data_IF_154138009947
#
_entry.id   IF_154138009947
#
_cell.length_a   1.000
_cell.length_b   1.000
_cell.length_c   1.000
_cell.angle_alpha   90.00
_cell.angle_beta   90.00
_cell.angle_gamma   90.00
#
_symmetry.space_group_name_H-M   'P 1'
#
loop_
_entity.id
_entity.type
_entity.pdbx_description
1 polymer ?
#
# COMPACT_ATOMS: atom_id res chain seq x y z
N UNK A 1 42.57 -3.64 -21.61
CA UNK A 1 41.57 -3.39 -20.93
C UNK A 1 40.38 -3.03 -20.80
N UNK A 2 40.80 -1.25 -20.58
CA UNK A 2 39.91 -0.42 -20.86
C UNK A 2 38.19 -0.69 -21.52
N UNK A 3 38.93 -1.20 -22.98
CA UNK A 3 37.87 -1.32 -23.92
C UNK A 3 36.89 -2.33 -23.45
N UNK A 4 37.02 -3.40 -22.53
CA UNK A 4 36.27 -4.73 -22.17
C UNK A 4 35.89 -4.18 -21.32
N UNK A 5 35.63 -2.98 -20.47
CA UNK A 5 35.22 -2.27 -18.88
C UNK A 5 33.81 -1.65 -20.16
N UNK A 6 34.14 -0.77 -20.38
CA UNK A 6 33.36 0.17 -21.57
C UNK A 6 32.21 -0.67 -22.12
N UNK A 7 32.30 -1.45 -22.65
CA UNK A 7 31.81 -2.83 -22.98
C UNK A 7 30.67 -3.29 -22.19
N UNK A 8 31.33 -3.88 -21.03
CA UNK A 8 30.68 -4.52 -20.19
C UNK A 8 29.57 -3.25 -19.50
N UNK A 9 30.36 -2.20 -19.42
CA UNK A 9 29.52 -1.13 -18.78
C UNK A 9 27.87 -0.73 -19.50
N UNK A 10 28.08 -0.66 -20.89
CA UNK A 10 27.39 -0.19 -22.05
C UNK A 10 25.96 -1.40 -22.46
N UNK A 11 26.15 -2.44 -21.91
CA UNK A 11 25.54 -3.46 -22.02
C UNK A 11 24.78 -3.76 -20.68
N UNK A 12 25.48 -3.68 -19.92
CA UNK A 12 24.90 -4.12 -18.44
C UNK A 12 23.32 -2.56 -18.41
N UNK A 13 24.00 -1.38 -18.85
CA UNK A 13 23.38 -0.59 -19.03
C UNK A 13 22.15 -1.10 -19.54
N UNK A 14 21.98 -1.46 -21.00
CA UNK A 14 21.32 -1.81 -22.06
C UNK A 14 19.87 -3.23 -21.21
N UNK A 15 20.30 -4.08 -20.73
CA UNK A 15 20.36 -5.12 -20.30
C UNK A 15 18.82 -4.72 -19.13
N UNK A 16 19.73 -3.81 -18.41
CA UNK A 16 19.04 -3.14 -17.20
C UNK A 16 17.93 -2.28 -17.42
N UNK A 17 17.95 -1.94 -18.51
CA UNK A 17 16.67 -0.81 -19.22
C UNK A 17 15.51 -1.62 -19.32
N UNK A 18 15.41 -2.59 -20.04
CA UNK A 18 14.73 -3.79 -20.63
C UNK A 18 13.90 -4.77 -19.68
N UNK A 19 14.37 -4.85 -18.44
CA UNK A 19 13.61 -5.17 -17.47
C UNK A 19 12.66 -4.45 -16.64
N UNK A 20 11.59 -4.90 -15.89
CA UNK A 20 10.95 -3.91 -15.07
C UNK A 20 11.65 -3.98 -13.89
N UNK A 21 12.00 -2.64 -12.61
CA UNK A 21 12.11 -2.89 -11.55
C UNK A 21 12.06 -3.86 -10.67
N UNK A 22 10.92 -4.61 -10.16
CA UNK A 22 10.20 -5.77 -9.72
C UNK A 22 10.86 -6.84 -10.23
N UNK A 23 10.92 -7.00 -11.33
CA UNK A 23 11.65 -8.34 -11.84
C UNK A 23 13.40 -8.36 -11.48
N UNK A 24 14.00 -6.94 -11.76
CA UNK A 24 15.26 -6.96 -11.18
C UNK A 24 15.50 -6.61 -9.37
N UNK A 25 14.47 -6.48 -8.72
CA UNK A 25 14.75 -6.43 -7.28
C UNK A 25 14.09 -8.29 -6.83
N UNK A 26 13.60 -8.54 -7.25
CA UNK A 26 12.74 -10.11 -7.16
C UNK A 26 13.93 -11.39 -7.81
N UNK A 27 14.14 -10.96 -8.82
CA UNK A 27 14.71 -12.19 -9.50
C UNK A 27 16.76 -11.88 -10.10
N UNK A 28 17.26 -11.58 -9.26
CA UNK A 28 18.58 -11.25 -9.39
C UNK A 28 19.54 -12.53 -9.60
N UNK A 29 19.29 -13.69 -9.56
CA UNK A 29 19.67 -14.48 -9.93
C UNK A 29 19.65 -14.89 -11.66
N UNK A 30 18.67 -14.75 -12.08
CA UNK A 30 17.71 -14.59 -13.29
C UNK A 30 18.96 -13.61 -14.49
N UNK A 31 18.69 -12.28 -13.16
CA UNK A 31 19.23 -11.18 -14.39
C UNK A 31 21.08 -11.25 -14.58
N UNK A 32 21.29 -12.26 -13.42
CA UNK A 32 22.86 -12.32 -13.35
C UNK A 32 23.43 -13.42 -14.93
N UNK A 33 22.22 -14.69 -14.91
CA UNK A 33 22.20 -14.79 -15.78
C UNK A 33 22.34 -14.08 -17.13
N UNK A 34 21.48 -13.43 -17.30
CA UNK A 34 21.30 -13.38 -19.12
C UNK A 34 21.90 -12.07 -19.24
N UNK A 35 22.43 -11.37 -17.70
CA UNK A 35 23.76 -10.38 -18.09
C UNK A 35 25.28 -11.19 -18.44
N UNK A 36 25.54 -12.70 -17.75
CA UNK A 36 26.39 -13.14 -18.07
C UNK A 36 26.57 -13.73 -19.48
N UNK A 37 25.13 -14.20 -20.24
CA UNK A 37 25.13 -15.02 -21.23
C UNK A 37 25.35 -14.17 -22.39
N UNK A 38 25.10 -12.58 -22.24
CA UNK A 38 25.41 -11.06 -23.02
C UNK A 38 26.97 -11.45 -23.34
N UNK A 39 27.40 -11.08 -22.03
CA UNK A 39 28.53 -10.69 -21.71
C UNK A 39 29.79 -11.96 -22.55
N UNK A 40 29.12 -13.13 -22.56
CA UNK A 40 30.31 -14.35 -22.70
C UNK A 40 30.00 -14.17 -24.21
N UNK A 41 29.02 -13.96 -24.81
CA UNK A 41 28.89 -13.74 -26.39
C UNK A 41 29.92 -12.63 -27.19
N UNK A 42 29.40 -11.75 -26.03
CA UNK A 42 30.71 -10.52 -26.70
C UNK A 42 32.32 -10.32 -26.33
N UNK A 43 32.39 -11.42 -25.42
CA UNK A 43 33.91 -11.56 -24.87
C UNK A 43 34.53 -12.56 -25.61
N UNK A 44 33.52 -13.47 -26.18
CA UNK A 44 34.40 -14.65 -27.41
C UNK A 44 34.99 -14.02 -28.45
N UNK A 45 34.26 -12.98 -28.99
CA UNK A 45 34.75 -12.60 -30.00
C UNK A 45 36.71 -11.85 -29.84
N UNK A 46 36.93 -11.70 -28.14
CA UNK A 46 38.35 -11.00 -27.86
C UNK A 46 38.81 -12.16 -27.11
N UNK A 47 38.49 -13.63 -27.33
CA UNK A 47 39.22 -14.98 -26.49
C UNK A 47 39.29 -14.80 -25.21
N UNK A 48 38.72 -14.17 -24.43
CA UNK A 48 38.28 -13.51 -22.81
C UNK A 48 37.15 -14.63 -22.18
N UNK A 49 37.60 -15.67 -21.60
CA UNK A 49 36.07 -15.97 -20.60
C UNK A 49 36.14 -15.90 -19.84
N UNK A 50 34.50 -15.36 -19.53
CA UNK A 50 34.00 -14.38 -17.97
C UNK A 50 33.32 -15.52 -17.12
N UNK A 51 34.38 -15.71 -16.29
CA UNK A 51 34.08 -16.86 -14.97
C UNK A 51 32.90 -16.68 -14.17
N UNK A 52 33.15 -14.65 -13.73
CA UNK A 52 32.13 -14.79 -12.41
C UNK A 52 31.88 -12.94 -13.08
N UNK A 53 30.59 -12.67 -13.47
CA UNK A 53 30.28 -11.39 -13.04
C UNK A 53 29.32 -11.37 -11.82
N UNK A 54 29.23 -10.21 -11.19
CA UNK A 54 28.82 -10.01 -9.65
C UNK A 54 28.52 -8.50 -9.53
N UNK A 55 26.90 -8.42 -9.36
CA UNK A 55 26.24 -7.14 -9.69
C UNK A 55 26.65 -6.50 -7.71
N UNK A 56 27.67 -5.54 -8.12
CA UNK A 56 28.08 -4.90 -6.60
C UNK A 56 27.22 -3.78 -6.19
N UNK A 57 26.86 -3.14 -6.92
CA UNK A 57 25.87 -1.84 -6.78
C UNK A 57 25.66 -1.43 -7.75
N UNK A 58 24.09 -1.41 -8.23
CA UNK A 58 23.79 -0.10 -8.93
C UNK A 58 23.54 1.14 -7.80
N UNK A 59 24.07 2.13 -8.47
CA UNK A 59 24.00 3.52 -8.03
C UNK A 59 22.42 3.56 -9.05
N UNK A 60 21.14 3.97 -8.41
CA UNK A 60 20.09 4.44 -9.42
C UNK A 60 20.60 5.87 -9.49
N UNK A 61 20.11 6.05 -11.01
CA UNK A 61 19.80 7.92 -11.00
C UNK A 61 18.52 8.41 -10.47
N UNK A 62 18.59 9.31 -9.15
CA UNK A 62 17.62 10.25 -8.53
C UNK A 62 16.04 10.38 -9.39
N UNK A 63 16.52 10.82 -10.44
CA UNK A 63 15.39 10.71 -11.84
C UNK A 63 14.47 9.50 -11.95
N UNK A 64 15.09 8.09 -11.95
CA UNK A 64 14.85 6.96 -11.92
C UNK A 64 14.43 6.40 -10.90
N UNK A 65 14.83 6.78 -9.64
CA UNK A 65 13.67 5.88 -8.75
C UNK A 65 12.65 7.07 -8.38
N UNK A 66 12.66 8.41 -8.21
CA UNK A 66 11.47 9.08 -8.86
C UNK A 66 10.43 8.64 -9.52
N UNK A 67 10.33 8.20 -10.42
CA UNK A 67 9.59 7.90 -11.61
C UNK A 67 9.18 6.65 -11.05
N UNK A 68 10.30 5.47 -10.56
CA UNK A 68 9.48 4.57 -10.30
C UNK A 68 8.57 4.32 -8.95
N UNK A 69 9.18 5.37 -8.03
CA UNK A 69 8.10 5.61 -6.91
C UNK A 69 6.96 6.03 -7.50
N UNK A 70 6.58 6.75 -8.76
CA UNK A 70 5.36 7.47 -8.97
C UNK A 70 4.62 5.98 -9.26
N UNK A 71 5.30 5.32 -10.68
CA UNK A 71 4.88 4.15 -10.84
C UNK A 71 4.50 3.71 -10.43
N UNK A 72 5.20 3.14 -8.99
CA UNK A 72 4.47 1.80 -7.90
C UNK A 72 3.55 2.35 -7.33
N UNK A 73 3.47 3.90 -6.65
CA UNK A 73 2.46 4.48 -6.28
C UNK A 73 1.48 4.11 -6.98
N UNK A 74 1.18 4.49 -8.05
CA UNK A 74 -0.39 4.70 -8.97
C UNK A 74 -0.33 3.22 -9.33
N UNK A 75 0.41 2.33 -9.62
CA UNK A 75 -0.09 1.03 -9.29
C UNK A 75 -0.71 0.39 -7.96
N UNK A 76 0.06 1.17 -6.98
CA UNK A 76 -0.52 0.51 -5.79
C UNK A 76 -2.25 0.89 -5.27
N UNK A 77 -2.20 2.28 -5.86
CA UNK A 77 -3.71 2.98 -5.91
C UNK A 77 -4.80 2.28 -6.66
N UNK A 78 -3.90 1.90 -7.93
CA UNK A 78 -4.72 1.48 -8.90
C UNK A 78 -5.36 -0.45 -8.92
N UNK A 79 -5.03 -0.94 -7.24
CA UNK A 79 -4.88 -2.12 -6.89
C UNK A 79 -5.57 -2.07 -6.30
N UNK A 80 -5.40 -0.97 -5.14
CA UNK A 80 -6.10 -0.75 -3.65
C UNK A 80 -7.78 -0.41 -4.12
N UNK A 81 -8.05 0.08 -5.15
CA UNK A 81 -9.29 0.85 -5.74
C UNK A 81 -10.43 -0.33 -5.66
N UNK A 82 -10.37 -1.61 -6.58
CA UNK A 82 -11.39 -2.77 -6.25
C UNK A 82 -11.63 -3.06 -5.04
N UNK A 83 -10.62 -3.38 -3.99
CA UNK A 83 -10.57 -4.05 -3.07
C UNK A 83 -11.52 -2.77 -2.24
N UNK A 84 -11.12 -1.60 -2.13
CA UNK A 84 -12.02 -0.42 -1.42
C UNK A 84 -13.08 -0.86 -1.61
N UNK A 85 -13.23 -0.76 -2.91
CA UNK A 85 -15.35 -1.17 -3.36
C UNK A 85 -15.46 -2.20 -2.63
N UNK A 86 -15.60 -3.25 -3.03
CA UNK A 86 -15.49 -4.71 -2.35
C UNK A 86 -15.37 -4.48 -0.39
N UNK A 87 -14.88 -4.23 -0.02
CA UNK A 87 -15.03 -3.70 1.54
C UNK A 87 -15.97 -2.90 1.90
N UNK A 88 -16.35 -1.87 1.10
CA UNK A 88 -17.46 -0.89 1.18
C UNK A 88 -18.76 -1.27 1.45
N UNK A 89 -18.94 -2.18 0.34
CA UNK A 89 -20.37 -2.91 0.49
C UNK A 89 -21.30 -3.77 1.47
N UNK A 90 -19.96 -4.67 2.22
CA UNK A 90 -20.71 -5.46 3.47
C UNK A 90 -20.40 -4.60 4.97
N UNK A 91 -19.33 -3.12 4.88
CA UNK A 91 -19.64 -1.96 6.08
C UNK A 91 -20.76 -1.33 5.61
N UNK A 92 -21.09 -0.93 3.99
CA UNK A 92 -22.58 -0.22 4.02
C UNK A 92 -23.92 -1.03 4.67
N UNK A 93 -24.21 -2.10 3.88
CA UNK A 93 -24.66 -2.84 4.90
C UNK A 93 -24.92 -3.21 6.27
N UNK A 94 -23.80 -3.41 6.89
CA UNK A 94 -24.38 -3.34 8.84
C UNK A 94 -24.25 -2.62 8.96
N UNK A 95 -23.84 -1.23 8.41
CA UNK A 95 -24.32 0.21 9.14
C UNK A 95 -25.83 0.31 8.58
N UNK A 96 -26.54 0.32 7.55
CA UNK A 96 -28.03 -0.23 7.63
C UNK A 96 -28.73 -1.41 8.22
N UNK A 97 -28.12 -2.57 8.60
CA UNK A 97 -28.80 -3.08 9.44
C UNK A 97 -29.04 -2.50 11.17
N UNK A 98 -28.04 -2.08 11.45
CA UNK A 98 -27.34 -1.61 12.83
C UNK A 98 -28.18 -0.24 12.91
N UNK A 99 -28.86 0.55 12.11
CA UNK A 99 -29.25 1.79 12.13
C UNK A 99 -31.42 1.53 11.73
N UNK A 100 -31.17 0.08 11.34
CA UNK A 100 -32.83 -0.18 11.77
C UNK A 100 -32.85 -0.79 13.57
N UNK A 101 -32.20 -1.14 14.49
CA UNK A 101 -32.11 -2.07 15.38
C UNK A 101 -32.72 -0.92 16.16
N UNK A 102 -32.55 0.98 16.17
CA UNK A 102 -33.24 1.48 17.09
C UNK A 102 -34.53 1.65 16.88
N UNK A 103 -34.98 1.55 15.44
CA UNK A 103 -36.75 1.32 15.36
C UNK A 103 -37.15 0.26 15.92
N UNK A 104 -36.94 -0.76 15.39
CA UNK A 104 -37.29 -1.95 15.96
C UNK A 104 -36.98 -1.64 17.81
N UNK A 105 -36.40 -1.39 18.31
CA UNK A 105 -36.15 -1.41 19.72
C UNK A 105 -35.90 -0.18 20.03
N UNK A 106 -36.58 0.61 20.93
CA UNK A 106 -36.15 1.61 20.85
C UNK A 106 -35.45 1.79 22.47
N UNK A 107 -35.57 0.97 23.37
CA UNK A 107 -34.53 0.79 24.45
C UNK A 107 -33.19 0.74 24.21
N UNK A 108 -32.93 -0.07 23.30
CA UNK A 108 -31.55 -0.28 22.35
C UNK A 108 -30.60 1.13 22.39
N UNK A 109 -31.62 2.28 22.08
CA UNK A 109 -30.98 3.30 21.76
C UNK A 109 -30.03 4.30 23.33
N UNK A 110 -31.04 3.58 24.12
CA UNK A 110 -30.70 3.86 25.79
C UNK A 110 -29.66 3.68 25.86
N UNK A 111 -29.89 1.90 26.03
CA UNK A 111 -28.50 1.07 26.18
C UNK A 111 -27.06 1.94 26.13
N UNK A 112 -27.17 2.01 24.21
CA UNK A 112 -26.10 2.20 23.49
C UNK A 112 -25.43 3.74 24.46
N UNK A 113 -26.48 4.62 24.76
CA UNK A 113 -26.25 5.94 25.40
C UNK A 113 -25.32 5.65 26.33
N UNK A 114 -25.76 4.88 27.37
CA UNK A 114 -25.42 4.78 28.32
C UNK A 114 -23.93 4.15 28.37
N UNK A 115 -23.94 3.06 27.48
CA UNK A 115 -22.22 2.44 27.12
C UNK A 115 -21.48 3.56 26.49
N UNK A 116 -21.73 4.38 25.61
CA UNK A 116 -21.33 5.40 25.11
C UNK A 116 -20.73 6.59 26.70
N UNK A 117 -21.51 7.21 27.12
CA UNK A 117 -21.09 7.93 28.46
C UNK A 117 -19.82 7.00 29.57
N UNK A 118 -20.77 5.43 29.95
CA UNK A 118 -19.32 4.64 30.68
C UNK A 118 -18.14 4.87 30.04
N UNK A 119 -17.94 4.79 28.64
CA UNK A 119 -16.90 4.59 27.85
C UNK A 119 -16.03 6.72 28.15
N UNK A 120 -17.23 7.45 27.74
CA UNK A 120 -16.61 9.34 27.72
C UNK A 120 -15.91 9.40 29.51
N UNK A 121 -16.80 8.90 30.40
CA UNK A 121 -16.48 9.12 31.70
C UNK A 121 -15.50 8.51 32.22
N UNK A 122 -14.92 7.37 31.44
CA UNK A 122 -13.11 6.95 31.91
C UNK A 122 -12.37 8.19 31.71
N UNK A 123 -12.42 8.96 30.82
CA UNK A 123 -11.27 9.87 29.68
C UNK A 123 -11.95 10.91 30.42
N UNK A 124 -11.14 11.58 31.17
CA UNK A 124 -11.20 12.98 32.12
C UNK A 124 -11.68 13.95 31.33
N UNK A 125 -13.29 14.22 30.96
CA UNK A 125 -13.74 15.09 30.06
C UNK A 125 -14.78 16.10 31.00
N UNK A 126 -14.47 17.24 31.14
CA UNK A 126 -15.21 18.08 31.85
C UNK A 126 -16.64 18.65 31.70
N UNK A 127 -17.37 18.46 30.40
CA UNK A 127 -18.33 18.63 29.52
C UNK A 127 -18.96 17.92 29.19
N UNK A 128 -20.65 17.48 29.60
CA UNK A 128 -21.10 16.21 29.13
C UNK A 128 -22.38 16.95 28.62
N UNK A 129 -22.19 16.56 26.99
CA UNK A 129 -23.63 17.04 26.21
C UNK A 129 -24.13 15.61 26.30
N UNK A 130 -25.66 15.86 26.97
CA UNK A 130 -26.55 14.72 27.15
C UNK A 130 -27.97 15.13 26.50
N UNK A 131 -27.71 14.75 25.32
CA UNK A 131 -29.31 14.33 24.45
C UNK A 131 -30.63 13.67 25.00
N UNK A 132 -31.56 14.77 26.31
CA UNK A 132 -32.61 14.50 26.62
C UNK A 132 -33.75 13.93 26.20
N UNK A 133 -34.21 12.97 25.86
CA UNK A 133 -35.88 12.65 24.93
C UNK A 133 -36.65 13.43 25.35
N UNK A 134 -36.97 14.15 24.17
CA UNK A 134 -38.61 14.99 24.76
C UNK A 134 -39.41 14.78 25.52
N UNK A 135 -39.69 13.28 25.06
CA UNK A 135 -40.71 12.07 26.17
C UNK A 135 -40.39 12.24 27.49
N UNK A 136 -39.60 12.73 28.35
CA UNK A 136 -39.15 12.43 29.31
C UNK A 136 -39.30 14.12 30.12
N UNK A 137 -39.64 14.89 29.01
CA UNK A 137 -39.63 16.23 29.97
C UNK A 137 -40.90 16.61 29.30
N UNK A 138 -41.70 16.30 28.77
CA UNK A 138 -43.13 16.55 28.50
C UNK A 138 -43.95 16.85 30.15
N UNK A 139 -43.62 15.88 30.71
CA UNK A 139 -44.64 16.54 32.28
C UNK A 139 -44.01 17.14 32.74
N UNK A 140 -42.75 17.42 32.59
CA UNK A 140 -42.20 18.76 33.74
C UNK A 140 -42.82 19.90 32.72
N UNK A 141 -42.65 20.32 31.36
CA UNK A 141 -43.01 21.45 30.68
C UNK A 141 -44.27 21.56 30.37
N UNK A 142 -45.45 20.70 30.50
CA UNK A 142 -46.93 20.57 31.07
C UNK A 142 -47.09 21.05 32.21
N UNK A 143 -47.20 22.20 32.42
CA UNK A 143 -47.88 22.54 33.53
C UNK A 143 -49.41 22.87 33.63
#
# INVERSE_FOLDING_TARGET
MQASSELVQTTLRSVLGQHELDEMLAERERLNNDVRAILDQQTDALGIKVSNIEIKHMELDENMVRAIARQAEAERARRAKPICVEGEQPAAQKLVKTARIPYEQPQAIQLRCHETLAEMAGDKSNTLVFPLPMDLLEPLLKK
#
